data_IF_516678471672
#
_entry.id   IF_516678471672
#
_cell.length_a   1.000
_cell.length_b   1.000
_cell.length_c   1.000
_cell.angle_alpha   90.00
_cell.angle_beta   90.00
_cell.angle_gamma   90.00
#
_symmetry.space_group_name_H-M   'P 1'
#
loop_
_entity.id
_entity.type
_entity.pdbx_description
1 polymer ?
#
# COMPACT_ATOMS: atom_id res chain seq x y z
N UNK A 1 2.89 13.51 -11.55
CA UNK A 1 2.85 11.84 -12.60
C UNK A 1 1.62 12.09 -11.40
N UNK A 2 0.57 10.74 -12.26
CA UNK A 2 -0.60 10.33 -11.87
C UNK A 2 -0.15 8.64 -11.33
N UNK A 3 -0.60 8.58 -10.40
CA UNK A 3 -0.37 7.06 -10.20
C UNK A 3 -1.61 6.21 -10.32
N UNK A 4 -1.01 4.64 -10.76
CA UNK A 4 -1.81 3.91 -11.07
C UNK A 4 -3.47 3.25 -10.15
N UNK A 5 -4.37 3.62 -10.33
CA UNK A 5 -5.27 2.92 -9.30
C UNK A 5 -4.91 1.53 -9.48
N UNK A 6 -4.86 0.95 -8.28
CA UNK A 6 -4.88 -0.84 -8.50
C UNK A 6 -6.02 -1.63 -7.46
N UNK A 7 -6.32 -2.72 -7.72
CA UNK A 7 -6.72 -3.78 -6.96
C UNK A 7 -6.55 -4.87 -6.56
N UNK A 8 -6.41 -5.54 -5.71
CA UNK A 8 -6.04 -6.40 -5.08
C UNK A 8 -7.09 -7.69 -4.02
N UNK A 9 -6.98 -8.73 -3.73
CA UNK A 9 -7.75 -9.05 -2.69
C UNK A 9 -7.10 -9.89 -1.41
N UNK A 10 -7.42 -9.83 -0.25
CA UNK A 10 -6.83 -10.18 1.17
C UNK A 10 -7.27 -11.44 1.25
N UNK A 11 -6.77 -12.13 2.14
CA UNK A 11 -7.14 -13.36 2.42
C UNK A 11 -8.62 -13.80 3.16
N UNK A 12 -9.35 -12.81 3.26
CA UNK A 12 -11.15 -13.11 3.99
C UNK A 12 -11.67 -12.55 1.93
N UNK A 13 -11.20 -12.38 1.27
CA UNK A 13 -12.37 -11.70 0.16
C UNK A 13 -12.58 -10.54 -0.15
N UNK A 14 -11.88 -9.68 0.99
CA UNK A 14 -12.33 -8.33 0.89
C UNK A 14 -11.24 -7.78 -0.58
N UNK A 15 -11.59 -6.81 -1.51
CA UNK A 15 -11.04 -5.90 -2.33
C UNK A 15 -10.56 -5.24 -2.03
N UNK A 16 -8.90 -4.50 -1.63
CA UNK A 16 -8.19 -3.09 -1.54
C UNK A 16 -7.87 -2.86 -2.21
N UNK A 17 -7.83 -1.35 -2.09
CA UNK A 17 -7.82 -0.08 -3.13
C UNK A 17 -6.65 0.30 -2.92
N UNK A 18 -5.52 0.52 -4.02
CA UNK A 18 -4.55 1.27 -3.91
C UNK A 18 -3.92 1.59 -5.00
N UNK A 19 -3.01 2.75 -4.94
CA UNK A 19 -2.42 3.57 -5.94
C UNK A 19 -0.85 3.07 -6.21
N UNK A 20 -0.32 2.52 -7.22
CA UNK A 20 0.88 2.77 -7.52
C UNK A 20 1.42 3.37 -8.46
N UNK A 21 2.47 4.19 -7.87
CA UNK A 21 3.49 5.02 -8.43
C UNK A 21 4.65 4.46 -8.82
N UNK A 22 4.77 4.38 -10.09
CA UNK A 22 6.02 4.52 -11.03
C UNK A 22 6.99 5.38 -11.37
N UNK A 23 8.13 4.79 -11.69
CA UNK A 23 9.15 5.86 -12.09
C UNK A 23 8.88 6.70 -13.13
N UNK A 24 9.09 7.65 -13.68
CA UNK A 24 8.99 7.87 -15.38
C UNK A 24 9.76 7.16 -16.20
N UNK A 25 10.47 7.74 -16.01
CA UNK A 25 12.18 7.97 -16.81
C UNK A 25 12.55 6.04 -16.68
N UNK A 26 12.50 5.12 -15.73
CA UNK A 26 12.88 4.04 -16.32
C UNK A 26 12.19 2.97 -15.36
N UNK A 27 12.27 1.63 -15.43
CA UNK A 27 11.88 0.50 -14.90
C UNK A 27 12.17 0.77 -13.21
N UNK A 28 11.12 0.29 -12.83
CA UNK A 28 11.79 0.32 -10.64
C UNK A 28 12.49 -0.87 -10.70
N UNK A 29 13.46 -0.26 -9.98
CA UNK A 29 14.71 -1.49 -9.20
C UNK A 29 14.24 -1.97 -8.31
N UNK A 30 13.63 -1.21 -7.50
CA UNK A 30 12.81 -1.80 -6.18
C UNK A 30 11.41 -1.86 -6.17
N UNK A 31 10.46 -2.38 -5.19
CA UNK A 31 9.24 -1.79 -4.79
C UNK A 31 9.24 -1.91 -3.33
N UNK A 32 8.67 -0.83 -2.64
CA UNK A 32 8.32 -0.36 -1.76
C UNK A 32 6.29 -0.08 -1.41
N UNK A 33 6.01 -0.80 -0.08
CA UNK A 33 4.82 -0.70 0.40
C UNK A 33 5.20 0.33 1.22
N UNK A 34 3.89 1.60 1.23
CA UNK A 34 3.39 2.32 2.47
C UNK A 34 2.17 2.11 3.10
N UNK A 35 2.41 1.75 4.06
CA UNK A 35 1.10 1.35 5.35
C UNK A 35 1.27 2.27 6.11
N UNK A 36 -0.44 3.28 6.06
CA UNK A 36 -0.89 4.66 6.61
C UNK A 36 -0.97 4.17 8.07
N UNK A 37 -1.73 4.89 8.77
CA UNK A 37 -2.08 5.01 10.36
C UNK A 37 -3.50 5.04 10.21
N UNK A 38 -3.89 4.40 11.41
CA UNK A 38 -5.30 3.88 11.91
C UNK A 38 -6.16 5.04 11.68
N UNK A 39 -7.21 4.94 11.22
CA UNK A 39 -8.34 5.50 10.80
C UNK A 39 -8.18 6.34 9.22
N UNK A 40 -6.60 6.62 9.08
CA UNK A 40 -6.16 7.15 7.46
C UNK A 40 -6.74 6.35 6.49
N UNK A 41 -6.34 7.28 5.67
CA UNK A 41 -6.14 6.81 4.23
C UNK A 41 -4.95 6.88 3.41
N UNK A 42 -4.83 6.23 2.35
CA UNK A 42 -4.10 6.38 1.33
C UNK A 42 -3.50 7.85 0.69
N UNK A 43 -4.82 8.46 0.73
CA UNK A 43 -4.90 9.85 0.47
C UNK A 43 -3.97 10.79 0.96
N UNK A 44 -3.09 10.41 2.37
CA UNK A 44 -3.17 11.13 3.47
C UNK A 44 -1.71 12.04 2.71
N UNK A 45 -1.61 13.36 2.69
CA UNK A 45 -0.54 14.34 2.15
C UNK A 45 0.46 13.62 2.28
N UNK A 46 1.05 13.11 3.43
CA UNK A 46 2.38 12.48 3.94
C UNK A 46 2.75 11.30 3.33
N UNK A 47 1.70 10.61 3.00
CA UNK A 47 1.67 9.42 2.19
C UNK A 47 2.00 9.50 1.09
N UNK A 48 1.37 10.31 0.95
CA UNK A 48 1.24 10.70 -1.36
C UNK A 48 2.94 11.50 -1.47
N UNK A 49 3.46 12.43 -0.46
CA UNK A 49 4.31 12.52 -1.14
C UNK A 49 5.61 12.08 -0.69
N UNK A 50 5.02 11.25 0.12
CA UNK A 50 6.29 10.27 0.80
C UNK A 50 6.36 9.25 -0.76
N UNK A 51 5.68 8.61 -1.14
CA UNK A 51 5.60 7.49 -1.97
C UNK A 51 6.03 8.47 -3.50
N UNK A 52 5.74 9.70 -3.95
CA UNK A 52 6.25 10.29 -4.79
C UNK A 52 8.05 10.27 -4.98
N UNK A 53 7.88 10.74 -3.88
CA UNK A 53 9.31 10.93 -3.12
C UNK A 53 10.39 9.84 -3.59
N UNK A 54 9.71 8.47 -3.17
CA UNK A 54 10.52 7.55 -3.47
C UNK A 54 10.44 6.94 -4.81
N UNK A 55 9.28 7.21 -5.32
CA UNK A 55 8.95 6.81 -6.74
C UNK A 55 10.14 7.64 -7.71
N UNK A 56 11.01 9.04 -7.40
CA UNK A 56 11.60 10.02 -8.21
C UNK A 56 13.38 8.87 -7.63
N UNK A 57 13.51 8.46 -7.11
CA UNK A 57 14.28 7.45 -6.69
C UNK A 57 14.78 6.53 -6.75
N UNK A 58 13.98 6.19 -7.62
CA UNK A 58 13.72 4.74 -8.63
C UNK A 58 12.70 3.60 -7.97
N UNK A 59 12.02 4.11 -6.80
CA UNK A 59 11.72 2.53 -6.36
C UNK A 59 9.61 2.68 -7.14
N UNK A 60 9.43 1.23 -7.39
CA UNK A 60 7.81 1.53 -7.26
C UNK A 60 7.18 1.40 -6.20
N UNK A 61 6.21 1.74 -6.00
CA UNK A 61 5.78 2.13 -4.73
C UNK A 61 4.25 2.12 -4.72
N UNK A 62 3.97 0.88 -3.78
CA UNK A 62 2.22 0.73 -3.88
C UNK A 62 2.14 1.25 -2.29
N UNK A 63 0.64 2.23 -2.21
CA UNK A 63 -0.11 2.69 -0.91
C UNK A 63 -1.44 2.21 -1.48
N UNK A 64 -2.17 1.83 -0.49
CA UNK A 64 -3.19 1.41 -0.50
C UNK A 64 -4.12 1.55 1.19
N UNK A 65 -5.45 1.40 0.93
CA UNK A 65 -6.14 1.33 1.84
C UNK A 65 -6.42 0.20 2.88
N UNK A 66 -6.35 -0.05 3.89
CA UNK A 66 -6.41 -1.27 4.52
C UNK A 66 -8.29 -1.78 4.91
N UNK A 67 -8.64 -2.89 4.86
CA UNK A 67 -9.96 -2.94 4.92
C UNK A 67 -11.01 -2.51 5.92
N UNK A 68 -12.10 -1.65 5.46
CA UNK A 68 -12.93 -0.80 5.93
C UNK A 68 -12.53 0.46 6.28
N UNK A 69 -11.11 0.52 5.55
CA UNK A 69 -10.84 2.15 5.05
C UNK A 69 -10.83 2.57 3.86
N UNK A 70 -11.23 4.17 3.84
CA UNK A 70 -10.98 4.83 2.61
C UNK A 70 -11.85 3.80 1.41
N UNK A 71 -11.51 3.88 0.44
CA UNK A 71 -12.26 2.87 -1.03
C UNK A 71 -12.01 0.90 -1.00
N UNK A 72 -11.49 1.01 0.67
CA UNK A 72 -11.33 -0.69 0.67
C UNK A 72 -13.07 -1.21 0.76
N UNK A 73 -12.94 -2.64 0.73
CA UNK A 73 -14.41 -3.27 0.97
C UNK A 73 -14.13 -3.30 2.65
N UNK A 74 -14.79 -4.50 3.18
CA UNK A 74 -15.12 -4.72 4.92
C UNK A 74 -15.57 -3.81 5.66
N UNK A 75 -15.70 -4.14 6.47
CA UNK A 75 -16.40 -2.84 7.75
C UNK A 75 -15.53 -2.72 8.93
N UNK A 76 -15.15 -1.68 9.04
CA UNK A 76 -13.91 -1.02 10.06
C UNK A 76 -13.52 -1.57 11.52
N UNK A 77 -15.41 -1.94 11.76
CA UNK A 77 -15.40 -2.32 13.57
C UNK A 77 -15.02 -4.18 13.33
N UNK A 78 -15.12 -4.56 12.33
CA UNK A 78 -14.24 -6.08 12.30
C UNK A 78 -12.85 -6.08 12.21
N UNK A 79 -12.33 -4.82 11.96
CA UNK A 79 -10.95 -4.48 11.84
C UNK A 79 -9.85 -4.73 12.73
N UNK A 80 -8.55 -5.41 12.94
CA UNK A 80 -7.69 -5.27 13.95
C UNK A 80 -6.73 -5.19 13.12
N UNK A 81 -5.36 -5.63 14.59
CA UNK A 81 -4.00 -5.45 14.47
C UNK A 81 -3.47 -7.17 12.89
N UNK A 82 -4.36 -7.79 13.10
CA UNK A 82 -4.09 -8.49 12.42
C UNK A 82 -4.40 -9.11 11.26
N UNK A 83 -5.53 -8.57 11.44
CA UNK A 83 -6.28 -8.09 9.82
C UNK A 83 -5.34 -7.01 9.06
N UNK A 84 -4.70 -6.01 9.30
CA UNK A 84 -3.91 -5.38 8.99
C UNK A 84 -2.21 -5.63 8.51
N UNK A 85 -2.15 -6.53 9.57
CA UNK A 85 -1.05 -7.64 8.65
C UNK A 85 -0.90 -8.32 7.13
N UNK A 86 -2.45 -9.26 7.49
CA UNK A 86 -2.61 -9.96 6.22
C UNK A 86 -3.17 -9.33 5.02
N UNK A 87 -3.52 -7.52 5.53
CA UNK A 87 -4.00 -7.05 3.82
C UNK A 87 -2.63 -6.26 3.67
N UNK A 88 -1.11 -6.26 4.04
CA UNK A 88 0.18 -5.80 4.23
C UNK A 88 0.84 -7.18 3.33
N UNK A 89 0.26 -8.21 3.90
CA UNK A 89 1.04 -9.84 3.14
C UNK A 89 0.41 -10.26 2.16
N UNK A 90 -1.42 -9.42 1.61
CA UNK A 90 -1.87 -9.36 0.43
C UNK A 90 -1.59 -7.96 -0.75
N UNK A 91 -0.91 -6.94 -0.08
CA UNK A 91 -0.49 -5.99 -0.88
C UNK A 91 1.01 -6.03 -1.38
N UNK A 92 1.79 -7.35 -0.37
CA UNK A 92 3.10 -8.14 -0.85
C UNK A 92 2.94 -8.70 -1.74
N UNK A 93 2.28 -9.50 -1.60
CA UNK A 93 1.14 -10.70 -2.86
C UNK A 93 1.45 -10.03 -4.19
N UNK A 94 0.59 -9.04 -3.87
CA UNK A 94 0.31 -8.22 -5.02
C UNK A 94 1.29 -7.68 -6.07
N UNK A 95 2.13 -7.31 -5.29
CA UNK A 95 3.72 -6.54 -6.19
C UNK A 95 4.58 -7.91 -6.20
N UNK A 96 4.62 -9.19 -5.67
CA UNK A 96 5.39 -10.57 -6.34
C UNK A 96 4.83 -10.25 -7.60
N UNK A 97 3.58 -11.24 -7.29
CA UNK A 97 2.77 -11.52 -8.74
C UNK A 97 3.15 -10.83 -9.70
N UNK A 98 2.75 -9.41 -9.80
CA UNK A 98 2.48 -8.72 -10.77
C UNK A 98 3.95 -7.79 -11.66
N UNK A 99 4.54 -7.96 -10.30
CA UNK A 99 5.94 -6.81 -10.75
C UNK A 99 7.27 -7.55 -10.01
N UNK A 100 7.91 -7.75 -8.83
CA UNK A 100 8.84 -7.72 -7.78
C UNK A 100 8.59 -7.56 -6.61
N UNK A 101 8.38 -8.47 -5.90
CA UNK A 101 8.17 -8.66 -4.50
C UNK A 101 9.14 -7.19 -3.35
N UNK A 102 8.10 -6.70 -2.67
CA UNK A 102 8.62 -5.31 -2.34
C UNK A 102 10.13 -6.02 -0.69
N UNK A 103 10.81 -4.41 -1.08
CA UNK A 103 11.90 -4.85 -1.00
C UNK A 103 11.90 -3.56 0.73
N UNK A 104 11.15 -2.91 0.76
CA UNK A 104 11.08 -2.02 1.48
C UNK A 104 9.71 -1.83 2.34
N UNK A 105 9.26 -1.58 3.48
CA UNK A 105 8.31 -1.36 4.05
C UNK A 105 8.28 0.11 4.88
N UNK A 106 7.23 0.86 4.65
CA UNK A 106 7.46 1.97 5.32
C UNK A 106 5.75 2.04 5.84
N UNK A 107 6.27 2.67 7.09
CA UNK A 107 4.84 2.48 8.04
C UNK A 107 4.36 4.00 8.60
N UNK A 108 3.19 4.27 8.73
CA UNK A 108 3.20 5.95 9.79
C UNK A 108 2.33 5.48 11.05
N UNK A 109 3.03 5.69 11.82
CA UNK A 109 1.73 5.87 13.28
C UNK A 109 1.55 3.99 13.74
N UNK A 110 0.27 3.91 13.30
CA UNK A 110 -0.11 2.18 13.67
C UNK A 110 0.83 1.42 12.41
N UNK A 111 0.36 1.85 11.24
CA UNK A 111 1.15 1.94 10.21
C UNK A 111 2.84 0.79 10.23
N UNK A 112 3.06 1.95 11.07
CA UNK A 112 4.62 1.96 11.52
C UNK A 112 5.22 0.19 12.21
N UNK A 113 3.83 -0.02 13.42
CA UNK A 113 4.10 -1.13 14.11
C UNK A 113 4.03 -1.91 13.32
N UNK A 114 3.05 -2.53 11.86
CA UNK A 114 2.80 -3.68 11.33
C UNK A 114 3.74 -3.66 10.62
N UNK A 115 5.10 -2.80 10.11
CA UNK A 115 6.00 -3.42 9.05
C UNK A 115 6.89 -3.22 9.91
#
# INVERSE_FOLDING_TARGET
MKGKAVHFTNDNGDKLSGILELPVERKPAHFAIFAHCFTCSKDLRAARNITLALSQKGFGVLRFDFTGLGESEGDFEDTNFTSNLNDIAAAAAFLEENYTSPSLLVGHSLGGTAV
#
